data_IF_342783861511
#
_entry.id   IF_342783861511
#
_cell.length_a   1.000
_cell.length_b   1.000
_cell.length_c   1.000
_cell.angle_alpha   90.00
_cell.angle_beta   90.00
_cell.angle_gamma   90.00
#
_symmetry.space_group_name_H-M   'P 1'
#
loop_
_entity.id
_entity.type
_entity.pdbx_description
1 polymer ?
#
# COMPACT_ATOMS: atom_id res chain seq x y z
N UNK A 1 -8.33 -10.08 -0.28
CA UNK A 1 -7.16 -9.39 -0.52
C UNK A 1 -7.08 -9.33 -2.13
N UNK A 2 -7.19 -8.62 -3.15
CA UNK A 2 -7.08 -8.37 -4.28
C UNK A 2 -5.90 -7.32 -5.13
N UNK A 3 -4.83 -7.81 -5.48
CA UNK A 3 -3.48 -7.75 -6.25
C UNK A 3 -4.24 -7.44 -7.49
N UNK A 4 -4.05 -5.99 -7.84
CA UNK A 4 -4.61 -5.18 -9.02
C UNK A 4 -3.32 -5.08 -10.18
N UNK A 5 -2.03 -4.74 -9.36
CA UNK A 5 -1.13 -4.75 -9.82
C UNK A 5 0.33 -4.96 -9.61
N UNK A 6 0.88 -5.28 -10.18
CA UNK A 6 2.25 -6.01 -9.79
C UNK A 6 3.61 -6.03 -11.47
N UNK A 7 3.86 -5.06 -11.22
CA UNK A 7 4.76 -4.53 -12.21
C UNK A 7 6.01 -4.94 -11.75
N UNK A 8 6.54 -6.02 -12.87
CA UNK A 8 7.95 -6.57 -13.11
C UNK A 8 8.23 -7.58 -12.00
N UNK A 9 6.59 -8.09 -11.36
CA UNK A 9 6.66 -9.14 -10.54
C UNK A 9 7.16 -8.85 -8.97
N UNK A 10 7.24 -7.99 -8.96
CA UNK A 10 7.65 -7.15 -7.59
C UNK A 10 7.93 -8.04 -6.38
N UNK A 11 6.60 -8.16 -6.12
CA UNK A 11 5.92 -9.09 -5.22
C UNK A 11 5.58 -10.56 -5.93
N UNK A 12 5.80 -11.59 -4.80
CA UNK A 12 6.61 -11.58 -3.86
C UNK A 12 7.94 -11.09 -3.43
N UNK A 13 8.61 -10.36 -2.69
CA UNK A 13 9.57 -9.50 -2.48
C UNK A 13 10.65 -10.91 -2.13
N UNK A 14 11.94 -10.91 -3.68
CA UNK A 14 12.75 -11.59 -3.46
C UNK A 14 14.00 -10.68 -3.07
N UNK A 15 15.15 -11.32 -3.02
CA UNK A 15 17.39 -10.89 -2.80
C UNK A 15 16.79 -9.95 -2.03
N UNK A 16 15.82 -10.12 -0.56
CA UNK A 16 16.10 -9.51 0.10
C UNK A 16 16.64 -8.24 1.14
N UNK A 17 18.68 -9.38 0.91
CA UNK A 17 19.53 -8.33 0.83
C UNK A 17 20.00 -7.27 0.47
N UNK A 18 19.65 -7.59 -1.03
CA UNK A 18 19.70 -5.73 -1.61
C UNK A 18 18.45 -4.62 -1.19
N UNK A 19 17.67 -4.76 -0.78
CA UNK A 19 16.92 -4.26 -0.45
C UNK A 19 16.88 -3.06 1.07
N UNK A 20 16.96 -1.89 0.64
CA UNK A 20 16.41 -0.93 1.79
C UNK A 20 15.19 -0.47 1.94
N UNK A 21 14.31 -0.71 2.83
CA UNK A 21 12.93 -1.21 2.79
C UNK A 21 12.65 0.07 3.53
N UNK A 22 11.98 0.92 3.34
CA UNK A 22 10.86 2.23 4.67
C UNK A 22 9.48 1.08 4.18
N UNK A 23 8.84 1.78 5.48
CA UNK A 23 7.19 1.02 5.59
C UNK A 23 6.47 2.66 6.09
N UNK A 24 5.53 2.88 5.48
CA UNK A 24 4.43 4.39 5.83
C UNK A 24 3.45 3.98 6.11
N UNK A 25 3.07 4.77 7.16
CA UNK A 25 1.17 4.63 7.40
C UNK A 25 0.65 5.83 7.05
N UNK A 26 0.17 6.18 6.13
CA UNK A 26 -0.78 7.08 6.05
C UNK A 26 -1.59 7.55 6.51
N UNK A 27 -1.94 8.16 6.80
CA UNK A 27 -3.47 8.48 8.15
C UNK A 27 -3.57 7.81 9.48
N UNK A 28 -2.28 7.49 9.50
CA UNK A 28 -2.18 6.98 11.15
C UNK A 28 -1.36 7.74 12.18
N UNK A 29 -1.21 7.91 13.36
CA UNK A 29 -0.97 8.67 14.48
C UNK A 29 -0.10 7.73 15.26
N UNK A 30 0.04 6.17 15.34
CA UNK A 30 1.36 5.24 15.26
C UNK A 30 1.67 4.09 14.45
N UNK A 31 2.50 3.67 14.83
CA UNK A 31 2.92 2.26 14.27
C UNK A 31 1.29 1.45 13.57
N UNK A 32 1.05 1.24 12.49
CA UNK A 32 0.25 0.18 12.26
C UNK A 32 1.06 -1.08 12.26
N UNK A 33 -0.62 -2.16 12.75
CA UNK A 33 -0.41 -3.63 12.35
C UNK A 33 0.14 -3.73 11.35
N UNK A 34 -0.10 -3.70 10.27
CA UNK A 34 0.79 -3.70 9.21
C UNK A 34 2.45 -3.49 9.08
N UNK A 35 2.41 -2.20 9.50
CA UNK A 35 3.86 -2.19 9.64
C UNK A 35 4.64 -3.17 10.38
N UNK A 36 3.95 -3.71 11.72
CA UNK A 36 4.54 -4.30 12.43
C UNK A 36 4.88 -5.47 12.10
N UNK A 37 3.54 -6.01 11.62
CA UNK A 37 3.81 -7.53 10.94
C UNK A 37 4.77 -7.50 9.69
N UNK A 38 5.24 -6.68 9.00
CA UNK A 38 6.56 -6.18 7.65
C UNK A 38 7.53 -6.46 8.46
N UNK A 39 7.62 -5.80 9.33
CA UNK A 39 8.79 -5.56 10.58
C UNK A 39 9.08 -7.07 10.87
N UNK A 40 8.46 -8.36 11.12
CA UNK A 40 8.30 -9.23 11.05
C UNK A 40 9.39 -10.36 10.14
N UNK A 41 9.11 -10.01 9.08
CA UNK A 41 10.17 -10.65 7.97
C UNK A 41 11.38 -9.85 7.58
N UNK A 42 11.60 -8.64 8.10
CA UNK A 42 12.49 -7.74 7.54
C UNK A 42 12.42 -6.44 8.41
N UNK A 43 13.78 -6.32 9.25
CA UNK A 43 14.20 -4.94 9.65
C UNK A 43 13.79 -3.81 8.64
N UNK A 44 13.35 -2.73 9.01
CA UNK A 44 12.81 -1.91 8.51
C UNK A 44 12.59 -0.57 8.97
N UNK A 45 12.68 0.82 8.37
CA UNK A 45 12.52 1.89 9.07
C UNK A 45 10.97 1.77 8.68
N UNK A 46 10.55 2.72 10.18
CA UNK A 46 9.08 2.69 9.95
C UNK A 46 8.85 4.29 9.66
N UNK A 47 8.29 4.98 9.50
CA UNK A 47 7.35 6.42 9.22
C UNK A 47 5.82 6.42 9.23
N UNK A 48 5.20 7.17 9.82
CA UNK A 48 4.06 7.59 9.60
C UNK A 48 3.57 9.07 9.46
N UNK A 49 2.31 9.36 9.44
CA UNK A 49 2.22 10.67 8.29
C UNK A 49 0.34 10.56 9.10
N UNK A 50 0.49 11.28 9.87
CA UNK A 50 -0.91 11.26 10.64
C UNK A 50 -2.36 12.22 9.73
N UNK A 51 -3.35 12.24 9.94
CA UNK A 51 -4.27 13.18 9.43
C UNK A 51 -4.24 14.69 8.99
N UNK A 52 -3.53 14.86 10.06
CA UNK A 52 -3.18 16.33 10.94
C UNK A 52 -1.82 17.24 10.19
N UNK A 53 -1.32 16.54 9.73
CA UNK A 53 0.02 16.77 9.42
C UNK A 53 0.25 17.93 8.47
N UNK A 54 1.34 18.56 8.73
CA UNK A 54 1.25 19.88 8.48
C UNK A 54 1.97 19.38 6.57
N UNK A 55 2.60 20.33 5.53
CA UNK A 55 3.23 20.34 4.44
C UNK A 55 4.84 19.88 4.71
N UNK A 56 4.92 20.46 6.19
CA UNK A 56 6.43 20.76 6.22
C UNK A 56 7.19 18.95 6.61
N UNK A 57 5.86 18.64 7.40
CA UNK A 57 6.28 17.12 7.94
C UNK A 57 5.74 16.19 6.85
N UNK A 58 5.14 16.00 6.04
CA UNK A 58 4.84 15.35 4.55
C UNK A 58 6.42 15.48 4.08
N UNK A 59 6.95 16.82 3.72
CA UNK A 59 7.99 17.01 3.00
C UNK A 59 9.24 16.38 3.34
N UNK A 60 9.50 16.37 4.80
CA UNK A 60 10.09 16.16 5.62
C UNK A 60 10.16 14.30 4.99
N UNK A 61 8.97 13.67 5.53
CA UNK A 61 8.95 12.07 5.44
C UNK A 61 9.22 12.15 3.93
N UNK A 62 8.98 12.61 2.88
CA UNK A 62 9.00 12.24 1.54
C UNK A 62 10.14 12.33 1.25
N UNK A 63 11.41 12.79 2.03
CA UNK A 63 12.46 13.72 1.47
C UNK A 63 13.53 12.39 2.05
N UNK A 64 13.01 11.77 3.37
CA UNK A 64 13.65 10.83 3.95
C UNK A 64 13.28 9.34 2.98
N UNK A 65 12.25 9.58 2.76
CA UNK A 65 12.50 7.98 1.73
C UNK A 65 12.58 8.06 0.26
N UNK A 66 13.39 8.75 0.01
CA UNK A 66 14.55 8.69 -1.16
C UNK A 66 15.39 8.04 -1.04
N UNK A 67 15.86 7.70 0.29
CA UNK A 67 17.26 7.14 0.76
C UNK A 67 16.94 5.43 0.07
N UNK A 68 15.70 5.31 0.46
CA UNK A 68 15.43 3.70 0.23
C UNK A 68 15.10 3.66 -1.54
N UNK A 69 15.34 1.89 -1.41
CA UNK A 69 15.15 1.73 -3.15
C UNK A 69 14.02 1.03 -2.94
N UNK A 70 12.83 1.07 -1.98
CA UNK A 70 11.51 0.40 -2.03
C UNK A 70 10.93 0.76 -0.73
N UNK A 71 9.45 1.62 -0.81
CA UNK A 71 8.73 1.93 0.24
C UNK A 71 7.74 0.96 -0.28
N UNK A 72 7.24 1.09 0.99
CA UNK A 72 5.97 0.05 1.01
C UNK A 72 4.88 0.79 1.88
N UNK A 73 3.73 1.25 1.62
CA UNK A 73 2.75 2.46 1.95
C UNK A 73 1.46 2.08 2.09
N UNK A 74 1.11 1.99 3.17
CA UNK A 74 -0.53 1.53 3.94
C UNK A 74 -1.33 3.18 3.62
N UNK A 75 -2.36 2.86 3.14
CA UNK A 75 -3.30 4.00 3.17
C UNK A 75 -4.18 3.47 4.53
N UNK A 76 -4.61 4.33 5.11
CA UNK A 76 -5.13 4.02 6.54
C UNK A 76 -6.38 5.11 6.53
N UNK A 77 -7.17 5.17 7.80
CA UNK A 77 -8.20 6.09 7.86
C UNK A 77 -8.74 6.67 6.98
N UNK A 78 -9.19 5.89 5.90
CA UNK A 78 -10.10 5.98 5.09
C UNK A 78 -12.08 5.17 5.12
N UNK A 79 -12.74 6.00 5.36
CA UNK A 79 -14.58 5.70 5.31
C UNK A 79 -14.60 4.50 4.15
N UNK A 80 -15.82 3.24 4.76
CA UNK A 80 -16.19 2.53 3.73
C UNK A 80 -17.09 3.10 2.58
N UNK A 81 -17.73 4.28 3.18
CA UNK A 81 -19.08 5.20 2.92
C UNK A 81 -18.47 6.56 1.53
N UNK A 82 -19.36 6.60 0.88
CA UNK A 82 -19.26 7.26 -0.29
C UNK A 82 -18.65 8.88 0.00
N UNK A 83 -19.10 9.25 1.12
CA UNK A 83 -18.89 10.76 1.40
C UNK A 83 -18.13 11.14 1.86
N UNK A 84 -17.54 12.57 1.43
CA UNK A 84 -15.80 12.68 1.17
C UNK A 84 -15.03 11.69 0.70
N UNK A 85 -15.51 11.56 -0.46
CA UNK A 85 -14.18 10.54 -1.48
C UNK A 85 -13.93 10.07 -0.78
N UNK A 86 -14.84 8.67 0.02
CA UNK A 86 -14.38 7.47 1.17
C UNK A 86 -13.35 8.05 1.86
N UNK A 87 -13.14 8.96 2.34
CA UNK A 87 -11.93 9.83 3.26
C UNK A 87 -10.77 9.99 2.97
N UNK A 88 -10.87 10.19 1.30
CA UNK A 88 -9.49 10.39 1.10
C UNK A 88 -9.44 11.97 1.16
N UNK A 89 -7.98 12.15 1.58
CA UNK A 89 -7.97 13.48 1.70
C UNK A 89 -6.47 14.06 1.07
N UNK A 90 -6.17 15.65 1.10
CA UNK A 90 -5.05 15.74 0.45
C UNK A 90 -3.98 15.39 0.67
N UNK A 91 -3.61 15.26 2.05
CA UNK A 91 -2.76 13.94 2.61
C UNK A 91 -2.10 13.20 2.38
N UNK A 92 -3.68 12.22 1.63
CA UNK A 92 -3.09 11.02 0.57
C UNK A 92 -2.85 11.03 -0.06
N UNK A 93 -3.73 11.95 -1.11
CA UNK A 93 -3.35 12.43 -2.41
C UNK A 93 -2.00 12.88 -2.83
N UNK A 94 -1.60 13.95 -1.83
CA UNK A 94 -0.10 14.38 -2.23
C UNK A 94 0.99 13.28 -1.92
N UNK A 95 0.71 12.68 -0.76
CA UNK A 95 2.05 11.46 -0.74
C UNK A 95 1.68 10.62 -1.98
N UNK A 96 0.52 9.67 -2.03
CA UNK A 96 0.57 8.99 -2.85
C UNK A 96 1.45 9.38 -4.40
N UNK A 97 0.80 10.76 -4.75
CA UNK A 97 1.93 11.36 -6.00
C UNK A 97 3.10 11.23 -6.12
N UNK A 98 3.81 11.85 -4.70
CA UNK A 98 5.15 11.76 -4.70
C UNK A 98 5.79 10.33 -4.82
N UNK A 99 5.06 9.30 -4.01
CA UNK A 99 5.84 8.31 -4.25
C UNK A 99 5.80 7.27 -5.22
N UNK A 100 4.59 7.73 -6.41
CA UNK A 100 4.64 6.81 -7.49
C UNK A 100 6.13 7.55 -8.53
N UNK A 101 6.71 8.41 -7.70
CA UNK A 101 8.18 9.11 -8.49
C UNK A 101 9.35 8.13 -7.72
N UNK A 102 8.97 7.44 -7.06
CA UNK A 102 10.14 6.88 -5.76
C UNK A 102 10.74 5.06 -7.19
N UNK A 103 11.64 5.17 -7.10
CA UNK A 103 11.88 3.96 -7.70
C UNK A 103 11.34 2.61 -7.50
N UNK A 104 11.05 1.86 -6.65
CA UNK A 104 10.15 1.10 -6.25
C UNK A 104 8.79 1.23 -5.13
N UNK A 105 7.43 1.21 -5.58
CA UNK A 105 6.61 1.64 -4.49
C UNK A 105 5.69 0.13 -4.52
N UNK A 106 5.12 -0.55 -3.45
CA UNK A 106 3.91 -0.84 -3.21
C UNK A 106 2.89 -0.15 -2.23
N UNK A 107 1.65 -0.37 -2.93
CA UNK A 107 0.39 0.60 -1.87
C UNK A 107 -0.35 -0.47 -1.67
N UNK A 108 -0.59 -0.26 -0.48
CA UNK A 108 -1.57 -1.50 0.10
C UNK A 108 -2.75 -0.19 0.35
N UNK A 109 -4.37 -0.43 0.28
CA UNK A 109 -5.46 0.30 0.94
C UNK A 109 -6.44 -0.78 1.29
N UNK A 110 -6.16 0.14 2.74
CA UNK A 110 -6.74 -0.50 4.07
C UNK A 110 -8.51 -0.02 3.55
N UNK A 111 -9.38 -0.21 2.83
CA UNK A 111 -10.16 0.54 2.58
C UNK A 111 -11.40 -0.12 1.47
N UNK A 112 -12.49 0.95 1.16
CA UNK A 112 -13.54 0.67 0.13
C UNK A 112 -12.54 0.79 -1.01
N UNK A 113 -12.66 -0.13 -2.47
CA UNK A 113 -11.71 0.34 -3.54
C UNK A 113 -12.24 1.20 -4.14
N UNK A 114 -13.26 1.50 -4.59
CA UNK A 114 -13.77 2.93 -5.28
C UNK A 114 -13.21 4.14 -4.60
N UNK A 115 -12.70 4.26 -3.28
CA UNK A 115 -11.58 5.33 -2.76
C UNK A 115 -9.99 5.54 -3.53
N UNK A 116 -9.89 4.49 -4.66
CA UNK A 116 -8.63 4.81 -5.29
C UNK A 116 -8.74 5.67 -6.39
N UNK A 117 -10.23 5.44 -6.86
CA UNK A 117 -11.15 6.63 -7.83
C UNK A 117 -10.56 7.80 -7.45
N UNK A 118 -10.43 8.03 -5.88
CA UNK A 118 -10.01 9.69 -6.32
C UNK A 118 -8.48 9.84 -5.63
N UNK A 119 -7.49 8.96 -5.85
CA UNK A 119 -5.95 9.04 -5.75
C UNK A 119 -5.68 8.84 -7.08
N UNK A 120 -5.22 10.12 -7.69
CA UNK A 120 -4.58 10.44 -9.03
C UNK A 120 -3.06 9.67 -9.23
N UNK A 121 -3.09 8.91 -9.96
CA UNK A 121 -1.46 8.49 -10.24
C UNK A 121 -1.09 6.91 -9.48
N UNK A 122 -2.39 6.35 -8.39
CA UNK A 122 -2.38 5.25 -8.15
C UNK A 122 -1.70 3.94 -8.64
N UNK A 123 -1.99 3.98 -9.86
CA UNK A 123 -1.57 2.60 -10.84
C UNK A 123 0.13 3.57 -11.29
N UNK A 124 0.54 4.40 -11.10
CA UNK A 124 2.12 4.23 -11.37
C UNK A 124 2.47 3.85 -10.37
N UNK A 125 2.12 3.28 -9.20
CA UNK A 125 3.18 2.20 -8.36
C UNK A 125 3.39 0.77 -8.60
N UNK A 126 4.17 0.66 -8.46
CA UNK A 126 4.94 -0.76 -8.46
C UNK A 126 3.62 -1.64 -8.54
N UNK A 127 3.39 -1.98 -7.38
CA UNK A 127 2.60 -2.87 -6.74
C UNK A 127 0.76 -2.23 -6.32
N UNK A 128 -0.05 -2.28 -6.60
CA UNK A 128 -1.28 -2.22 -5.80
C UNK A 128 -2.16 -2.97 -5.33
N UNK A 129 -2.01 -2.95 -3.82
CA UNK A 129 -3.16 -4.14 -3.32
C UNK A 129 -4.12 -3.53 -2.75
N UNK A 130 -5.77 -4.11 -2.23
CA UNK A 130 -6.47 -3.71 -1.66
C UNK A 130 -7.35 -5.17 -0.90
N UNK A 131 -7.46 -4.91 0.81
CA UNK A 131 -8.05 -5.58 1.68
C UNK A 131 -9.28 -5.26 1.64
N UNK A 132 -10.25 -4.17 1.49
CA UNK A 132 -11.71 -3.62 1.49
C UNK A 132 -12.02 -3.49 2.71
N UNK A 133 -11.20 -3.19 3.85
CA UNK A 133 -11.22 -2.96 4.98
C UNK A 133 -9.92 -2.60 5.94
N UNK A 134 -10.41 -1.70 7.08
CA UNK A 134 -9.19 -1.33 8.12
C UNK A 134 -9.17 -2.34 9.50
N UNK A 135 -8.68 -3.24 8.75
CA UNK A 135 -8.76 -4.81 10.37
C UNK A 135 -7.87 -5.51 10.18
N UNK A 136 -7.09 -6.26 11.16
CA UNK A 136 -5.95 -6.64 11.50
C UNK A 136 -6.03 -7.89 10.78
N UNK A 137 -6.69 -8.67 10.26
CA UNK A 137 -6.24 -9.69 9.16
C UNK A 137 -6.09 -9.33 8.09
N UNK A 138 -6.61 -8.21 7.44
CA UNK A 138 -6.42 -7.36 6.14
C UNK A 138 -4.93 -6.88 6.66
N UNK A 139 -4.78 -6.45 7.20
CA UNK A 139 -3.27 -5.86 7.74
C UNK A 139 -2.17 -6.86 7.38
N UNK A 140 -2.80 -7.51 8.10
CA UNK A 140 -1.58 -9.32 8.82
C UNK A 140 -1.14 -9.73 7.01
N UNK A 141 -2.68 -10.09 6.56
CA UNK A 141 -2.19 -11.16 5.41
C UNK A 141 -1.33 -10.32 4.58
N UNK A 142 -1.88 -8.93 4.59
CA UNK A 142 -1.15 -8.01 3.08
C UNK A 142 0.39 -8.12 3.20
N UNK A 143 1.08 -8.56 4.63
CA UNK A 143 2.52 -8.30 4.75
C UNK A 143 2.71 -9.49 4.06
N UNK A 144 2.09 -10.23 4.56
CA UNK A 144 2.23 -12.15 4.11
C UNK A 144 2.20 -12.09 2.77
N UNK A 145 1.34 -12.03 2.05
CA UNK A 145 1.42 -11.72 0.71
C UNK A 145 3.04 -10.84 0.25
N UNK A 146 3.05 -9.62 0.47
CA UNK A 146 4.04 -9.20 0.11
C UNK A 146 5.50 -10.09 0.21
N UNK A 147 5.41 -10.48 1.25
CA UNK A 147 6.88 -11.60 1.70
C UNK A 147 6.50 -12.77 0.76
N UNK A 148 5.43 -13.20 0.40
CA UNK A 148 5.33 -14.87 -0.01
C UNK A 148 4.78 -15.43 0.97
N UNK A 149 4.66 -15.62 1.74
CA UNK A 149 4.12 -16.41 2.90
C UNK A 149 2.91 -17.12 2.62
N UNK A 150 1.94 -16.40 1.74
CA UNK A 150 0.94 -17.20 1.47
C UNK A 150 0.58 -16.70 -0.24
N UNK A 151 -0.18 -17.55 -0.77
CA UNK A 151 -0.77 -17.45 -1.98
C UNK A 151 -2.22 -16.35 -2.06
N UNK A 152 -2.51 -16.21 -3.00
CA UNK A 152 -3.29 -15.15 -3.34
C UNK A 152 -3.74 -15.55 -4.42
N UNK A 153 -4.80 -15.54 -4.72
CA UNK A 153 -5.88 -15.69 -6.27
C UNK A 153 -7.12 -14.79 -6.53
N UNK A 154 -7.28 -14.14 -5.81
CA UNK A 154 -8.57 -13.30 -5.33
C UNK A 154 -8.98 -12.01 -6.16
N UNK A 155 -9.97 -12.31 -6.47
CA UNK A 155 -10.21 -10.86 -7.48
C UNK A 155 -11.17 -9.82 -7.12
N UNK A 156 -11.66 -8.97 -7.81
CA UNK A 156 -12.49 -7.86 -7.17
C UNK A 156 -14.10 -7.75 -7.25
N UNK A 157 -14.32 -7.94 -6.17
CA UNK A 157 -16.29 -8.28 -5.97
C UNK A 157 -16.86 -7.28 -6.90
N UNK A 158 -16.10 -5.77 -7.65
CA UNK A 158 -17.03 -4.89 -7.74
C UNK A 158 -15.92 -4.10 -8.98
N UNK A 159 -16.40 -4.04 -10.03
CA UNK A 159 -16.12 -2.92 -11.12
C UNK A 159 -14.99 -1.37 -10.59
N UNK A 160 -14.07 -0.95 -10.45
CA UNK A 160 -13.71 0.06 -10.16
C UNK A 160 -13.77 1.08 -11.08
N UNK A 161 -12.97 0.73 -11.99
CA UNK A 161 -13.02 1.45 -13.50
C UNK A 161 -13.16 0.92 -14.51
N UNK A 162 -13.58 0.81 -16.36
CA UNK A 162 -13.01 -0.20 -17.14
C UNK A 162 -11.56 -0.77 -16.90
N UNK A 163 -10.96 -0.22 -16.46
CA UNK A 163 -9.60 -0.76 -16.24
C UNK A 163 -9.41 -2.37 -15.14
N UNK A 164 -10.23 -1.78 -13.93
CA UNK A 164 -10.43 -2.41 -13.15
C UNK A 164 -12.11 -3.05 -12.98
N UNK A 165 -12.43 -4.03 -13.98
CA UNK A 165 -13.71 -4.47 -13.74
C UNK A 165 -14.07 -5.66 -12.78
N UNK A 166 -15.15 -6.14 -12.20
CA UNK A 166 -15.72 -7.18 -11.74
C UNK A 166 -14.62 -8.63 -12.22
N UNK A 167 -13.90 -9.30 -10.98
CA UNK A 167 -13.85 -10.17 -11.46
C UNK A 167 -11.94 -10.36 -11.58
N UNK A 168 -11.67 -8.89 -11.86
CA UNK A 168 -10.10 -8.17 -12.01
C UNK A 168 -8.90 -8.85 -10.54
N UNK A 169 -8.19 -9.51 -11.26
CA UNK A 169 -7.17 -9.84 -9.74
C UNK A 169 -5.65 -10.52 -10.57
N UNK A 170 -4.97 -10.22 -9.90
CA UNK A 170 -3.49 -10.72 -10.25
C UNK A 170 -3.11 -12.15 -9.29
N UNK A 171 -3.11 -12.99 -9.84
CA UNK A 171 -2.30 -14.00 -8.65
C UNK A 171 -1.12 -13.98 -8.47
N UNK A 172 -0.90 -14.32 -6.98
CA UNK A 172 0.62 -14.70 -6.40
C UNK A 172 0.97 -16.00 -6.11
N UNK A 173 1.82 -16.42 -6.69
CA UNK A 173 2.27 -17.87 -5.50
C UNK A 173 3.34 -17.21 -4.51
N UNK A 174 3.21 -18.34 -2.83
CA UNK A 174 4.27 -17.86 -1.89
C UNK A 174 5.21 -18.39 -2.71
N UNK A 175 6.50 -17.86 -2.38
CA UNK A 175 7.82 -18.28 -2.49
C UNK A 175 7.98 -19.63 -1.60
N UNK A 176 8.86 -20.62 -2.29
CA UNK A 176 8.92 -22.20 -1.82
C UNK A 176 10.66 -21.60 -1.33
N UNK A 177 10.34 -22.37 0.15
CA UNK A 177 11.66 -21.80 1.39
C UNK A 177 13.25 -22.77 0.42
#
# INVERSE_FOLDING_TARGET
>A
ITVIKNNKQLIPLQRLDTLRIASLAIGKDNISTFQNRLQSYMEMDQFILPLNSSNEEIDKVLSALKNYNLVIAGIHSTRLTAPQQYGITPLHKKTIDALTKLPNTIIAHFGNPYALQHIDNVEKSNVVLITYGENYWGMDYAAQLIFGAIDNNSTLPVTINNNLPEGFGLEIKKTDD
#
